data_IF_341262321941
#
_entry.id   IF_341262321941
#
_cell.length_a   1.000
_cell.length_b   1.000
_cell.length_c   1.000
_cell.angle_alpha   90.00
_cell.angle_beta   90.00
_cell.angle_gamma   90.00
#
_symmetry.space_group_name_H-M   'P 1'
#
loop_
_entity.id
_entity.type
_entity.pdbx_description
1 polymer ?
#
# COMPACT_ATOMS: atom_id res chain seq x y z
N UNK A 1 -59.04 -28.99 -53.51
CA UNK A 1 -58.73 -29.86 -54.36
C UNK A 1 -57.47 -30.53 -53.62
N UNK A 2 -58.32 -31.70 -53.26
CA UNK A 2 -57.40 -32.99 -53.67
C UNK A 2 -55.87 -33.12 -53.35
N UNK A 3 -55.88 -34.10 -52.76
CA UNK A 3 -55.48 -35.82 -52.76
C UNK A 3 -53.68 -35.82 -52.81
N UNK A 4 -52.62 -36.57 -52.25
CA UNK A 4 -52.90 -37.68 -52.03
C UNK A 4 -51.72 -38.28 -51.14
N UNK A 5 -52.12 -39.42 -49.87
CA UNK A 5 -51.42 -40.65 -49.24
C UNK A 5 -50.76 -40.84 -50.19
N UNK A 6 -49.48 -41.07 -49.52
CA UNK A 6 -48.69 -42.43 -49.64
C UNK A 6 -47.44 -43.20 -48.77
N UNK A 7 -48.31 -43.72 -47.82
CA UNK A 7 -47.25 -44.78 -47.05
C UNK A 7 -46.15 -45.60 -47.62
N UNK A 8 -44.85 -45.98 -46.85
CA UNK A 8 -44.06 -46.77 -46.89
C UNK A 8 -43.25 -46.63 -45.49
N UNK A 9 -43.39 -47.91 -45.14
CA UNK A 9 -42.87 -48.45 -43.71
C UNK A 9 -41.51 -48.95 -44.66
N UNK A 10 -40.06 -48.33 -43.74
CA UNK A 10 -39.21 -49.39 -43.71
C UNK A 10 -38.29 -49.43 -42.60
N UNK A 11 -38.34 -50.11 -41.74
CA UNK A 11 -37.33 -50.41 -40.74
C UNK A 11 -36.38 -50.36 -40.06
N UNK A 12 -36.45 -50.12 -39.23
CA UNK A 12 -35.09 -50.64 -37.89
C UNK A 12 -33.83 -49.53 -38.71
N UNK A 13 -33.09 -49.13 -37.09
CA UNK A 13 -31.89 -49.36 -36.66
C UNK A 13 -32.21 -48.21 -35.46
N UNK A 14 -32.01 -49.26 -34.19
CA UNK A 14 -31.18 -48.30 -33.19
C UNK A 14 -30.02 -47.90 -32.81
N UNK A 15 -29.80 -46.76 -32.87
CA UNK A 15 -28.46 -46.80 -32.54
C UNK A 15 -28.71 -45.67 -31.14
N UNK A 16 -28.25 -46.20 -30.38
CA UNK A 16 -28.35 -45.70 -28.54
C UNK A 16 -27.03 -44.20 -29.07
N UNK A 17 -27.45 -43.59 -29.35
CA UNK A 17 -26.92 -42.45 -29.09
C UNK A 17 -27.44 -42.09 -27.35
N UNK A 18 -25.70 -42.17 -26.59
CA UNK A 18 -25.42 -42.06 -25.57
C UNK A 18 -24.98 -40.72 -25.26
N UNK A 19 -26.27 -39.81 -24.57
CA UNK A 19 -26.37 -38.49 -24.44
C UNK A 19 -25.27 -38.28 -23.50
N UNK A 20 -24.12 -38.07 -23.95
CA UNK A 20 -22.84 -37.37 -22.59
C UNK A 20 -23.69 -36.02 -22.27
N UNK A 21 -24.16 -36.46 -20.95
CA UNK A 21 -24.62 -35.13 -20.54
C UNK A 21 -22.71 -34.11 -20.14
N UNK A 22 -22.61 -33.37 -20.63
CA UNK A 22 -21.71 -32.12 -20.02
C UNK A 22 -21.98 -31.42 -18.94
N UNK A 23 -21.55 -32.11 -18.14
CA UNK A 23 -21.68 -31.46 -16.60
C UNK A 23 -21.90 -29.52 -16.91
N UNK A 24 -22.78 -29.29 -16.58
CA UNK A 24 -22.55 -27.66 -16.68
C UNK A 24 -21.25 -27.19 -15.28
N UNK A 25 -20.10 -26.54 -15.53
CA UNK A 25 -19.44 -25.97 -14.07
C UNK A 25 -20.22 -25.83 -13.40
N UNK A 26 -19.97 -26.33 -12.44
CA UNK A 26 -20.67 -26.07 -10.90
C UNK A 26 -20.31 -24.66 -10.77
N UNK A 27 -21.58 -24.37 -10.31
CA UNK A 27 -21.35 -22.93 -9.94
C UNK A 27 -20.38 -23.16 -8.76
N UNK A 28 -19.69 -21.97 -8.33
CA UNK A 28 -18.52 -22.16 -7.06
C UNK A 28 -20.23 -22.61 -5.92
N UNK A 29 -19.99 -23.29 -5.21
CA UNK A 29 -20.80 -23.78 -3.83
C UNK A 29 -20.20 -22.77 -2.82
N UNK A 30 -21.28 -21.77 -2.64
CA UNK A 30 -21.13 -20.79 -1.49
C UNK A 30 -20.50 -21.47 0.22
N UNK A 31 -19.50 -21.74 0.14
CA UNK A 31 -18.82 -22.09 1.26
C UNK A 31 -19.82 -21.95 2.33
N UNK A 32 -20.25 -22.29 3.68
CA UNK A 32 -20.64 -22.14 4.29
C UNK A 32 -19.41 -22.23 5.73
N UNK A 33 -18.82 -20.84 6.27
CA UNK A 33 -17.82 -20.90 7.13
C UNK A 33 -17.51 -22.19 8.16
N UNK A 34 -19.09 -22.03 8.61
CA UNK A 34 -19.05 -23.45 9.51
C UNK A 34 -19.07 -24.81 9.35
N UNK A 35 -18.99 -25.11 8.04
CA UNK A 35 -19.22 -26.43 7.67
C UNK A 35 -18.02 -26.60 7.23
N UNK A 36 -17.07 -25.58 6.35
CA UNK A 36 -15.78 -25.65 6.13
C UNK A 36 -14.77 -26.05 6.94
N UNK A 37 -14.99 -25.47 8.30
CA UNK A 37 -14.13 -25.59 9.63
C UNK A 37 -14.52 -26.80 9.97
N UNK A 38 -16.02 -27.35 10.06
CA UNK A 38 -16.28 -28.54 10.86
C UNK A 38 -15.60 -30.05 9.83
N UNK A 39 -15.38 -29.98 8.45
CA UNK A 39 -14.35 -30.55 7.68
C UNK A 39 -13.14 -30.71 7.62
N UNK A 40 -12.51 -29.30 8.28
CA UNK A 40 -11.12 -29.54 8.61
C UNK A 40 -10.71 -30.53 9.83
N UNK A 41 -11.44 -30.62 10.75
CA UNK A 41 -11.11 -31.93 11.87
C UNK A 41 -10.66 -30.78 12.94
N UNK A 42 -10.91 -29.61 12.96
CA UNK A 42 -9.86 -28.95 13.99
C UNK A 42 -10.92 -28.62 14.95
N UNK A 43 -10.38 -28.85 16.16
CA UNK A 43 -11.57 -29.61 17.19
C UNK A 43 -12.10 -28.32 17.82
N UNK A 44 -13.37 -28.26 18.49
CA UNK A 44 -14.32 -26.77 18.27
C UNK A 44 -13.39 -26.00 19.52
N UNK A 45 -12.94 -26.30 20.65
CA UNK A 45 -12.08 -25.75 21.81
C UNK A 45 -10.61 -26.72 21.61
N UNK A 46 -9.61 -26.45 21.57
CA UNK A 46 -8.67 -26.45 21.46
C UNK A 46 -7.47 -25.60 21.43
N UNK A 47 -6.23 -25.74 22.17
CA UNK A 47 -4.83 -24.73 22.37
C UNK A 47 -4.35 -25.04 20.53
N UNK A 48 -4.24 -24.10 19.97
CA UNK A 48 -3.99 -24.12 18.21
C UNK A 48 -2.10 -24.06 18.35
N UNK A 49 -1.78 -22.62 19.49
CA UNK A 49 -0.25 -22.70 19.47
C UNK A 49 -0.07 -21.73 20.79
N UNK A 50 1.13 -22.06 21.37
CA UNK A 50 1.54 -21.26 22.63
C UNK A 50 2.72 -20.57 21.98
N UNK A 51 2.36 -18.49 22.48
CA UNK A 51 3.22 -17.54 21.96
C UNK A 51 3.47 -17.45 23.11
N UNK A 52 5.28 -17.86 23.48
CA UNK A 52 5.88 -17.04 25.14
C UNK A 52 4.21 -18.05 26.17
N UNK A 53 3.46 -17.13 26.38
CA UNK A 53 2.82 -17.13 28.17
C UNK A 53 1.37 -16.97 27.45
N UNK A 54 0.99 -16.53 25.68
CA UNK A 54 -0.09 -16.30 25.48
C UNK A 54 -0.55 -17.73 24.80
N UNK A 55 -1.93 -17.87 24.43
CA UNK A 55 -2.80 -19.41 24.02
C UNK A 55 -3.13 -18.69 22.80
N UNK A 56 -2.86 -19.25 21.93
CA UNK A 56 -4.02 -19.04 20.52
C UNK A 56 -5.31 -20.43 20.55
N UNK A 57 -6.43 -19.81 20.59
CA UNK A 57 -7.10 -21.18 20.78
C UNK A 57 -8.00 -21.42 18.89
N UNK A 58 -8.11 -22.36 18.92
CA UNK A 58 -8.54 -22.93 17.21
C UNK A 58 -10.49 -22.46 17.68
N UNK A 59 -10.47 -21.66 18.38
CA UNK A 59 -11.81 -21.06 18.11
C UNK A 59 -11.05 -19.34 17.68
N UNK A 60 -10.13 -19.05 17.97
CA UNK A 60 -9.50 -17.65 17.24
C UNK A 60 -8.63 -18.03 15.82
N UNK A 61 -8.63 -19.12 15.58
CA UNK A 61 -8.22 -19.47 14.02
C UNK A 61 -9.35 -19.38 13.33
N UNK A 62 -10.64 -20.04 13.50
CA UNK A 62 -11.83 -20.13 13.07
C UNK A 62 -12.70 -18.80 12.93
N UNK A 63 -12.09 -17.91 13.86
CA UNK A 63 -12.83 -16.71 13.70
C UNK A 63 -12.06 -15.59 12.82
N UNK A 64 -11.21 -15.76 12.77
CA UNK A 64 -10.10 -15.27 11.91
C UNK A 64 -9.62 -15.45 10.28
N UNK A 65 -10.40 -16.68 10.17
CA UNK A 65 -11.43 -17.89 8.75
C UNK A 65 -12.16 -17.15 8.36
N UNK A 66 -13.06 -16.83 9.40
CA UNK A 66 -14.79 -16.15 9.08
C UNK A 66 -14.02 -15.21 8.09
N UNK A 67 -13.00 -14.12 9.11
CA UNK A 67 -12.69 -12.58 8.81
C UNK A 67 -12.03 -13.06 7.02
N UNK A 68 -11.48 -13.81 7.04
CA UNK A 68 -10.45 -13.81 5.86
C UNK A 68 -11.79 -14.31 4.81
N UNK A 69 -12.91 -14.97 4.47
CA UNK A 69 -13.57 -15.24 4.08
C UNK A 69 -14.87 -13.98 3.65
N UNK A 70 -15.15 -13.63 4.62
CA UNK A 70 -15.71 -11.91 4.88
C UNK A 70 -14.93 -10.93 3.36
N UNK A 71 -14.32 -10.80 3.90
CA UNK A 71 -12.80 -10.03 2.94
C UNK A 71 -13.23 -10.37 1.64
N UNK A 72 -13.15 -11.89 1.50
CA UNK A 72 -12.31 -11.96 0.11
C UNK A 72 -14.17 -12.32 -0.76
N UNK A 73 -14.83 -11.88 -0.14
CA UNK A 73 -16.47 -12.10 -1.20
C UNK A 73 -17.09 -13.61 -0.79
N UNK A 74 -16.29 -14.35 0.34
CA UNK A 74 -17.19 -15.42 0.26
C UNK A 74 -16.16 -16.68 -0.67
N UNK A 75 -15.43 -16.43 -1.04
CA UNK A 75 -14.86 -17.16 -2.36
C UNK A 75 -13.34 -17.50 -1.83
N UNK A 76 -13.34 -18.55 -0.99
CA UNK A 76 -12.47 -19.58 -1.00
C UNK A 76 -12.33 -20.73 -1.08
N UNK A 77 -11.43 -21.64 -2.55
CA UNK A 77 -12.09 -22.58 -2.81
C UNK A 77 -11.57 -23.95 -1.87
N UNK A 78 -12.63 -24.68 -1.61
CA UNK A 78 -12.43 -25.72 -0.64
C UNK A 78 -10.45 -26.33 -0.32
N UNK A 79 -9.78 -26.71 -1.99
CA UNK A 79 -8.61 -26.99 -1.60
C UNK A 79 -7.67 -25.94 -1.24
N UNK A 80 -7.88 -25.02 -1.04
CA UNK A 80 -7.09 -23.80 -0.53
C UNK A 80 -7.56 -23.59 0.80
N UNK A 81 -8.19 -24.46 1.30
CA UNK A 81 -8.30 -24.58 2.92
C UNK A 81 -7.40 -24.33 3.83
N UNK A 82 -6.56 -25.71 3.88
CA UNK A 82 -5.32 -25.86 4.57
C UNK A 82 -4.26 -24.60 4.71
N UNK A 83 -4.04 -23.93 3.67
CA UNK A 83 -3.51 -23.05 3.52
C UNK A 83 -4.48 -22.05 4.06
N UNK A 84 -5.24 -21.53 4.23
CA UNK A 84 -5.86 -20.33 4.45
C UNK A 84 -6.06 -20.41 6.40
N UNK A 85 -6.04 -21.74 6.87
CA UNK A 85 -5.96 -22.05 8.04
C UNK A 85 -4.75 -22.19 8.76
N UNK A 86 -4.04 -22.42 7.93
CA UNK A 86 -2.20 -22.35 7.75
C UNK A 86 -1.64 -20.73 8.37
N UNK A 87 -2.21 -19.80 7.08
CA UNK A 87 -2.63 -18.28 7.60
C UNK A 87 -2.79 -17.76 8.42
N UNK A 88 -4.49 -18.15 8.72
CA UNK A 88 -4.71 -17.80 9.84
C UNK A 88 -4.11 -17.72 10.88
N UNK A 89 -3.41 -19.53 11.65
CA UNK A 89 -2.64 -19.23 12.59
C UNK A 89 -1.16 -18.55 12.69
N UNK A 90 -0.45 -18.66 11.75
CA UNK A 90 0.86 -17.33 11.44
C UNK A 90 -0.17 -16.35 11.85
N UNK A 91 -0.95 -15.66 11.36
CA UNK A 91 -1.42 -14.13 11.36
C UNK A 91 -1.61 -13.90 12.85
N UNK A 92 -2.47 -15.05 13.52
CA UNK A 92 -2.71 -15.25 14.95
C UNK A 92 -1.57 -14.96 15.75
N UNK A 93 -0.42 -16.14 15.34
CA UNK A 93 0.91 -15.91 15.87
C UNK A 93 2.11 -14.83 16.23
N UNK A 94 1.84 -14.17 15.05
CA UNK A 94 2.28 -12.58 15.01
C UNK A 94 1.80 -11.82 15.73
N UNK A 95 0.58 -11.55 15.51
CA UNK A 95 -0.39 -10.78 16.16
C UNK A 95 -0.23 -10.45 17.80
N UNK A 96 0.09 -11.97 18.19
CA UNK A 96 0.66 -12.18 20.12
C UNK A 96 1.57 -11.12 20.02
N UNK A 97 2.78 -11.80 18.89
CA UNK A 97 4.15 -11.21 19.37
C UNK A 97 4.24 -9.73 19.19
N UNK A 98 3.79 -9.14 18.13
CA UNK A 98 3.47 -7.96 18.12
C UNK A 98 2.95 -6.97 19.21
N UNK A 99 1.92 -7.44 19.58
CA UNK A 99 1.25 -6.77 20.60
C UNK A 99 1.59 -7.07 22.28
N UNK A 100 2.37 -8.46 22.37
CA UNK A 100 3.33 -8.30 23.49
C UNK A 100 4.46 -7.48 23.53
N UNK A 101 5.22 -7.43 22.23
CA UNK A 101 6.61 -6.18 22.27
C UNK A 101 5.49 -5.10 22.25
N UNK A 102 4.87 -4.52 22.11
CA UNK A 102 4.12 -3.38 22.34
C UNK A 102 4.18 -3.12 23.67
N UNK A 103 3.50 -4.39 24.45
CA UNK A 103 3.39 -4.08 25.96
C UNK A 103 5.06 -3.96 27.03
N UNK A 104 6.08 -4.25 26.20
CA UNK A 104 7.21 -4.55 26.72
C UNK A 104 7.71 -3.01 27.01
N UNK A 105 7.09 -2.14 25.89
CA UNK A 105 7.45 -0.68 25.28
C UNK A 105 5.95 0.01 26.30
N UNK A 106 5.56 -0.53 26.75
CA UNK A 106 4.60 0.34 27.76
C UNK A 106 3.58 1.30 26.38
N UNK A 107 3.49 0.70 25.68
CA UNK A 107 2.69 1.35 24.18
C UNK A 107 1.21 0.21 24.46
N UNK A 108 0.56 0.88 24.60
CA UNK A 108 -1.05 0.53 24.79
C UNK A 108 -2.46 1.27 23.72
N UNK A 109 -2.63 0.81 23.12
CA UNK A 109 -3.69 1.51 21.78
C UNK A 109 -5.07 1.01 22.83
N UNK A 110 -5.75 2.53 22.65
CA UNK A 110 -7.28 3.07 23.30
C UNK A 110 -7.88 2.67 22.50
N UNK A 111 -9.50 2.21 22.84
CA UNK A 111 -10.54 1.88 22.59
C UNK A 111 -10.50 2.98 21.41
N UNK A 112 -10.29 4.13 21.89
CA UNK A 112 -11.08 5.38 20.90
C UNK A 112 -10.14 4.82 19.63
N UNK A 113 -9.02 4.72 19.30
CA UNK A 113 -8.33 4.86 18.37
C UNK A 113 -8.28 3.40 17.46
N UNK A 114 -8.76 2.31 18.03
CA UNK A 114 -9.74 0.95 17.85
C UNK A 114 -11.09 1.40 17.09
N UNK A 115 -12.15 2.21 17.80
CA UNK A 115 -13.28 2.80 17.01
C UNK A 115 -12.91 3.54 16.16
N UNK A 116 -11.83 4.31 15.56
CA UNK A 116 -11.65 5.43 14.96
C UNK A 116 -11.00 4.84 13.36
N UNK A 117 -10.36 3.58 13.84
CA UNK A 117 -9.56 3.16 13.05
C UNK A 117 -10.63 2.01 11.77
N UNK A 118 -11.67 1.33 12.88
CA UNK A 118 -12.93 0.53 12.50
C UNK A 118 -13.71 1.46 11.49
N UNK A 119 -13.77 2.73 12.23
CA UNK A 119 -14.95 3.38 11.34
C UNK A 119 -14.40 4.17 9.63
N UNK A 120 -13.25 4.12 9.95
CA UNK A 120 -12.18 4.62 8.54
C UNK A 120 -11.81 3.22 7.72
N UNK A 121 -12.55 1.70 8.06
CA UNK A 121 -12.52 0.64 7.27
C UNK A 121 -14.02 0.90 6.81
N UNK A 122 -14.38 0.56 7.98
CA UNK A 122 -16.15 0.72 7.40
C UNK A 122 -16.75 1.83 5.86
N UNK A 123 -15.82 3.08 6.28
CA UNK A 123 -15.90 4.50 5.13
C UNK A 123 -15.68 4.08 4.03
N UNK A 124 -14.00 3.46 3.98
CA UNK A 124 -13.67 2.51 2.71
C UNK A 124 -14.91 1.64 2.19
N UNK A 125 -15.13 1.06 2.78
CA UNK A 125 -16.29 0.20 2.05
C UNK A 125 -17.51 0.25 2.03
N UNK A 126 -18.07 2.34 2.13
CA UNK A 126 -19.38 2.40 2.02
C UNK A 126 -20.29 2.05 2.74
N UNK A 127 -19.68 1.87 3.91
CA UNK A 127 -21.03 1.54 5.33
C UNK A 127 -20.84 1.92 6.19
N UNK A 128 -21.84 2.48 7.17
CA UNK A 128 -21.38 2.26 8.54
C UNK A 128 -20.64 1.83 9.71
N UNK A 129 -19.93 1.86 10.33
CA UNK A 129 -19.54 1.31 11.96
C UNK A 129 -20.50 0.56 12.02
N UNK A 130 -22.34 0.73 12.27
CA UNK A 130 -22.47 -0.10 13.01
C UNK A 130 -23.28 -1.06 11.81
N UNK A 131 -23.34 -0.87 10.70
CA UNK A 131 -23.60 -1.90 9.66
C UNK A 131 -22.61 -2.95 9.52
N UNK A 132 -20.75 -2.53 9.70
CA UNK A 132 -19.90 -3.20 10.04
C UNK A 132 -20.15 -4.33 10.95
N UNK A 133 -20.57 -4.03 12.15
CA UNK A 133 -20.84 -4.95 13.43
C UNK A 133 -21.62 -5.54 13.04
N UNK A 134 -22.97 -5.11 12.62
CA UNK A 134 -24.14 -6.23 12.57
C UNK A 134 -23.43 -7.43 11.18
N UNK A 135 -22.98 -7.04 10.25
CA UNK A 135 -22.31 -7.64 9.49
C UNK A 135 -21.61 -9.05 10.43
N UNK A 136 -20.96 -8.38 10.80
CA UNK A 136 -19.14 -9.71 11.32
C UNK A 136 -20.73 -10.38 12.26
N UNK A 137 -21.21 -9.92 13.12
CA UNK A 137 -22.07 -10.49 14.03
C UNK A 137 -23.37 -11.51 13.15
N UNK A 138 -23.71 -10.99 12.29
CA UNK A 138 -24.79 -11.99 11.28
C UNK A 138 -24.08 -12.91 10.77
N UNK A 139 -22.93 -12.75 10.19
CA UNK A 139 -22.22 -14.02 9.93
C UNK A 139 -21.45 -15.07 10.74
N UNK A 140 -21.37 -14.25 12.23
CA UNK A 140 -20.94 -15.41 13.36
C UNK A 140 -19.38 -14.71 13.68
N UNK A 141 -19.03 -13.80 13.40
CA UNK A 141 -17.71 -13.34 13.30
C UNK A 141 -18.00 -12.36 14.73
N UNK A 142 -17.00 -12.94 16.15
CA UNK A 142 -16.61 -11.66 17.12
C UNK A 142 -16.44 -10.64 17.00
N UNK A 143 -16.74 -9.60 17.09
CA UNK A 143 -15.95 -8.32 16.77
C UNK A 143 -14.93 -7.89 17.63
N UNK A 144 -14.94 -8.62 18.90
CA UNK A 144 -13.84 -8.35 19.53
C UNK A 144 -11.87 -9.07 18.56
N UNK A 145 -12.25 -10.24 18.07
CA UNK A 145 -11.05 -10.46 17.32
C UNK A 145 -11.02 -10.04 16.19
N UNK A 146 -11.73 -8.93 15.35
CA UNK A 146 -11.35 -7.86 14.53
C UNK A 146 -10.19 -6.73 15.46
N UNK A 147 -11.38 -6.04 16.87
CA UNK A 147 -10.59 -5.43 17.56
C UNK A 147 -9.21 -5.90 17.93
N UNK A 148 -8.61 -7.02 18.14
CA UNK A 148 -7.52 -7.35 18.59
C UNK A 148 -6.54 -7.28 17.00
N UNK A 149 -7.42 -8.06 16.02
CA UNK A 149 -6.66 -7.54 14.56
C UNK A 149 -6.07 -6.32 14.61
N UNK A 150 -7.20 -5.51 14.40
CA UNK A 150 -6.80 -3.66 14.76
C UNK A 150 -5.82 -3.08 15.43
N UNK A 151 -6.51 -3.81 17.05
CA UNK A 151 -4.83 -3.29 18.04
C UNK A 151 -3.62 -3.45 16.98
N UNK A 152 -3.58 -4.78 17.03
CA UNK A 152 -1.97 -5.10 16.01
C UNK A 152 -1.51 -4.04 15.23
N UNK A 153 -2.51 -4.39 14.32
CA UNK A 153 -2.43 -3.21 13.26
C UNK A 153 -1.92 -1.99 13.47
N UNK A 154 -2.10 -0.80 14.91
CA UNK A 154 -2.15 0.07 14.84
C UNK A 154 -0.73 0.12 16.03
N UNK A 155 -0.69 -0.90 16.79
CA UNK A 155 0.63 -1.20 17.78
C UNK A 155 1.59 -0.98 17.22
N UNK A 156 1.95 -2.03 16.18
CA UNK A 156 2.80 -2.38 15.48
C UNK A 156 3.79 -1.31 14.76
N UNK A 157 3.17 -0.58 13.61
CA UNK A 157 3.78 0.59 12.98
C UNK A 157 3.84 1.47 14.31
N UNK A 158 3.22 1.89 15.09
CA UNK A 158 3.63 3.32 16.39
C UNK A 158 4.85 3.01 17.04
N UNK A 159 5.15 1.53 17.52
CA UNK A 159 6.56 0.73 17.82
C UNK A 159 7.77 1.20 17.35
N UNK A 160 7.41 0.96 16.20
CA UNK A 160 8.17 0.56 14.87
C UNK A 160 8.50 2.08 14.49
N UNK A 161 7.79 2.96 14.50
CA UNK A 161 8.20 4.22 14.63
C UNK A 161 9.03 5.49 15.36
N UNK A 162 8.12 4.71 17.01
CA UNK A 162 8.84 5.32 18.01
C UNK A 162 10.00 5.28 18.28
N UNK A 163 10.46 3.24 18.01
CA UNK A 163 11.68 3.06 18.41
C UNK A 163 12.66 3.51 17.13
N UNK A 164 12.79 3.73 16.19
CA UNK A 164 13.58 3.41 15.17
C UNK A 164 13.58 4.64 14.26
N UNK A 165 12.58 5.79 14.52
CA UNK A 165 12.69 7.31 13.69
C UNK A 165 13.88 7.85 13.29
N UNK A 166 14.50 7.59 14.30
CA UNK A 166 15.85 8.58 14.49
C UNK A 166 17.46 7.57 13.97
N UNK A 167 16.95 6.30 13.33
CA UNK A 167 17.77 5.79 12.50
C UNK A 167 17.31 5.67 11.01
N UNK A 168 15.93 5.96 10.69
CA UNK A 168 15.95 6.29 9.50
C UNK A 168 16.20 7.96 8.90
N UNK A 169 17.01 8.16 8.27
CA UNK A 169 16.87 9.18 7.69
C UNK A 169 17.40 8.93 5.89
N UNK A 170 16.43 10.15 5.43
CA UNK A 170 16.16 10.39 4.23
C UNK A 170 17.30 11.36 3.79
N UNK A 171 18.22 10.88 2.82
CA UNK A 171 19.28 12.31 2.62
C UNK A 171 18.81 12.76 1.45
N UNK A 172 18.84 14.75 1.32
CA UNK A 172 18.53 15.42 0.28
C UNK A 172 18.92 14.44 -0.89
N UNK A 173 20.42 13.89 -0.80
CA UNK A 173 21.04 13.16 -2.25
C UNK A 173 20.50 11.94 -2.80
N UNK A 174 19.86 11.23 -2.07
CA UNK A 174 18.83 10.32 -2.22
C UNK A 174 17.22 10.84 -3.22
N UNK A 175 16.98 11.89 -2.13
CA UNK A 175 15.56 12.20 -2.60
C UNK A 175 15.90 13.10 -4.30
N UNK A 176 17.05 13.82 -4.33
CA UNK A 176 17.42 14.65 -5.87
C UNK A 176 17.82 13.24 -6.85
N UNK A 177 18.90 12.46 -6.52
CA UNK A 177 18.99 11.01 -7.24
C UNK A 177 17.75 10.38 -7.29
N UNK A 178 16.77 10.53 -6.92
CA UNK A 178 15.48 9.95 -7.19
C UNK A 178 14.56 10.28 -8.33
N UNK A 179 14.46 11.74 -7.52
CA UNK A 179 13.58 13.16 -8.35
C UNK A 179 14.41 12.78 -9.81
N UNK A 180 15.82 12.89 -9.79
CA UNK A 180 16.12 12.92 -11.30
C UNK A 180 16.29 11.96 -12.12
N UNK A 181 16.79 10.86 -11.61
CA UNK A 181 15.28 9.27 -12.23
C UNK A 181 14.50 9.70 -12.88
N UNK A 182 13.41 10.05 -11.70
CA UNK A 182 12.06 9.71 -12.44
C UNK A 182 11.90 11.54 -13.45
N UNK A 183 12.45 12.38 -13.46
CA UNK A 183 13.18 13.17 -14.40
C UNK A 183 12.96 12.69 -16.22
N UNK A 184 14.43 11.84 -15.95
CA UNK A 184 15.02 11.08 -17.21
C UNK A 184 14.04 10.32 -17.49
N UNK A 185 13.08 9.97 -16.64
CA UNK A 185 11.50 8.33 -17.43
C UNK A 185 10.88 9.13 -17.38
N UNK A 186 10.02 10.80 -16.70
CA UNK A 186 8.68 11.11 -17.30
C UNK A 186 8.81 11.45 -18.59
N UNK A 187 9.69 11.20 -19.43
CA UNK A 187 9.35 10.65 -21.10
C UNK A 187 8.26 9.30 -21.33
N UNK A 188 8.09 8.63 -20.43
CA UNK A 188 8.35 6.97 -19.99
C UNK A 188 6.77 7.09 -20.07
N UNK A 189 6.42 5.74 -20.46
CA UNK A 189 4.98 5.16 -20.07
C UNK A 189 4.78 5.53 -18.26
N UNK A 190 3.45 5.73 -18.11
CA UNK A 190 2.98 5.27 -16.88
C UNK A 190 2.06 4.13 -17.04
N UNK A 191 2.07 3.49 -15.49
CA UNK A 191 1.26 2.27 -15.23
C UNK A 191 0.59 1.64 -14.60
N UNK A 192 -0.57 1.75 -14.13
CA UNK A 192 -1.84 1.47 -13.04
C UNK A 192 -1.63 0.03 -12.65
N UNK A 193 -1.23 -0.28 -11.64
CA UNK A 193 -0.51 -1.20 -10.98
C UNK A 193 -0.80 -1.40 -9.12
N UNK A 194 -0.92 -2.79 -9.36
CA UNK A 194 -1.15 -3.16 -8.01
C UNK A 194 -0.13 -4.33 -7.75
N UNK A 195 0.31 -4.19 -6.42
CA UNK A 195 1.28 -5.79 -5.92
C UNK A 195 0.50 -6.45 -4.96
N UNK A 196 1.57 -7.67 -5.39
CA UNK A 196 1.82 -8.35 -3.70
C UNK A 196 2.98 -8.69 -3.41
N UNK A 197 3.42 -9.09 -2.36
CA UNK A 197 4.73 -9.04 -1.63
C UNK A 197 4.79 -9.75 -0.43
N UNK A 198 5.37 -10.95 -1.26
CA UNK A 198 5.62 -12.65 -0.28
C UNK A 198 6.91 -12.71 0.66
N UNK A 199 7.15 -12.40 1.68
CA UNK A 199 8.18 -12.15 2.31
C UNK A 199 9.23 -13.98 1.78
N UNK A 200 10.37 -13.59 1.94
CA UNK A 200 11.33 -15.05 2.25
C UNK A 200 11.78 -14.99 3.23
N UNK A 201 11.46 -15.71 4.22
CA UNK A 201 12.13 -15.77 6.03
C UNK A 201 13.02 -16.07 5.75
N UNK A 202 13.03 -17.19 4.98
CA UNK A 202 13.75 -18.33 4.67
C UNK A 202 14.60 -18.83 3.52
N UNK A 203 15.67 -17.89 3.29
CA UNK A 203 16.42 -17.92 1.99
C UNK A 203 16.84 -19.38 1.20
N UNK A 204 17.16 -20.49 2.06
CA UNK A 204 17.02 -22.00 1.70
C UNK A 204 15.88 -22.43 1.46
N UNK A 205 14.59 -21.85 1.32
CA UNK A 205 13.41 -21.83 1.31
C UNK A 205 12.71 -21.09 -0.07
N UNK A 206 13.33 -20.20 -0.25
CA UNK A 206 12.72 -19.05 -1.67
C UNK A 206 12.30 -20.33 -2.81
N UNK A 207 12.42 -21.02 -3.23
CA UNK A 207 11.87 -22.35 -3.93
C UNK A 207 10.45 -22.69 -4.27
N UNK A 208 10.17 -22.53 -2.73
CA UNK A 208 9.03 -22.99 -1.91
C UNK A 208 8.06 -22.03 -1.87
N UNK A 209 8.69 -20.82 -1.88
CA UNK A 209 7.79 -19.13 -1.83
C UNK A 209 7.52 -18.89 -3.23
N UNK A 210 8.70 -19.18 -4.17
CA UNK A 210 8.58 -18.73 -5.60
C UNK A 210 7.32 -19.85 -5.94
N UNK A 211 7.15 -20.86 -5.55
CA UNK A 211 5.99 -21.88 -6.51
C UNK A 211 4.13 -21.73 -5.30
N UNK A 212 4.60 -21.06 -4.33
CA UNK A 212 3.44 -20.71 -3.10
C UNK A 212 3.08 -19.61 -4.05
N UNK A 213 3.93 -18.36 -4.55
CA UNK A 213 3.46 -17.32 -5.24
C UNK A 213 2.67 -18.02 -6.95
N UNK A 214 3.44 -18.79 -7.50
CA UNK A 214 2.61 -19.46 -8.38
C UNK A 214 1.37 -19.78 -8.15
N UNK A 215 0.90 -20.75 -7.27
CA UNK A 215 -0.34 -20.44 -6.96
C UNK A 215 -1.23 -19.69 -7.03
N UNK A 216 -0.90 -18.64 -6.02
CA UNK A 216 -1.53 -17.71 -6.16
C UNK A 216 -2.10 -16.94 -7.43
N UNK A 217 -1.23 -16.92 -8.30
CA UNK A 217 -1.16 -16.25 -9.65
C UNK A 217 -2.37 -17.10 -10.39
N UNK A 218 -2.11 -18.54 -10.08
CA UNK A 218 -3.18 -19.64 -10.94
C UNK A 218 -4.42 -19.49 -10.26
N UNK A 219 -4.80 -19.04 -8.75
CA UNK A 219 -5.87 -18.71 -8.23
C UNK A 219 -6.75 -17.53 -8.54
N UNK A 220 -5.55 -16.47 -9.27
CA UNK A 220 -6.21 -15.19 -9.88
C UNK A 220 -6.26 -15.87 -11.49
N UNK A 221 -6.01 -16.42 -11.70
CA UNK A 221 -6.25 -16.91 -13.72
C UNK A 221 -7.74 -17.30 -13.38
N UNK A 222 -8.00 -18.06 -12.07
CA UNK A 222 -9.16 -18.81 -12.21
C UNK A 222 -10.63 -17.67 -11.69
N UNK A 223 -10.54 -16.59 -11.96
CA UNK A 223 -11.21 -15.40 -11.30
C UNK A 223 -11.09 -14.84 -9.95
N UNK A 224 -9.79 -15.39 -8.74
CA UNK A 224 -10.20 -14.58 -7.53
C UNK A 224 -9.68 -13.51 -7.87
N UNK A 225 -9.79 -12.49 -7.46
CA UNK A 225 -9.82 -10.77 -7.13
C UNK A 225 -7.88 -10.43 -7.01
N UNK A 226 -7.82 -9.82 -8.03
CA UNK A 226 -5.82 -9.77 -7.31
C UNK A 226 -6.03 -8.85 -6.08
N UNK A 227 -6.78 -7.55 -5.97
CA UNK A 227 -7.26 -7.41 -4.47
C UNK A 227 -7.10 -8.27 -3.39
N UNK A 228 -8.28 -8.94 -3.38
CA UNK A 228 -8.66 -10.03 -2.45
C UNK A 228 -7.27 -11.06 -2.14
N UNK A 229 -6.50 -11.05 -3.06
CA UNK A 229 -5.12 -12.01 -2.58
C UNK A 229 -4.08 -11.39 -2.32
N UNK A 230 -4.17 -10.35 -2.02
CA UNK A 230 -3.35 -9.02 -1.79
C UNK A 230 -3.79 -8.97 -0.60
N UNK A 231 -4.73 -8.47 -0.19
CA UNK A 231 -5.36 -8.34 1.30
C UNK A 231 -4.86 -9.30 2.10
N UNK A 232 -4.79 -10.78 1.58
CA UNK A 232 -5.09 -12.04 2.51
C UNK A 232 -3.15 -12.38 2.65
N UNK A 233 -2.23 -12.49 1.25
CA UNK A 233 -1.29 -12.71 1.42
C UNK A 233 0.03 -11.61 1.31
N UNK A 234 -0.59 -10.39 1.03
CA UNK A 234 0.76 -9.31 0.59
C UNK A 234 0.82 -8.68 1.96
N UNK A 235 2.85 -9.01 2.64
CA UNK A 235 3.01 -8.43 3.28
C UNK A 235 3.44 -6.83 3.18
N UNK A 236 3.29 -5.90 1.78
CA UNK A 236 3.68 -4.97 1.46
C UNK A 236 2.50 -3.93 2.48
N UNK A 237 2.72 -2.40 2.64
CA UNK A 237 1.98 -1.57 3.07
C UNK A 237 0.46 -1.59 2.24
N UNK A 238 0.60 -2.05 1.28
CA UNK A 238 -0.63 -1.59 0.01
C UNK A 238 -1.74 -2.42 0.38
N UNK A 239 -1.07 -3.40 1.43
CA UNK A 239 -2.53 -5.06 1.32
C UNK A 239 -3.34 -4.77 1.86
N UNK A 240 -3.63 -3.77 2.46
CA UNK A 240 -4.84 -3.09 3.63
C UNK A 240 -5.78 -2.68 2.06
N UNK A 241 -5.37 -1.87 0.73
CA UNK A 241 -5.99 -1.31 0.08
C UNK A 241 -6.08 -2.65 -1.43
N UNK A 242 -6.30 -3.43 -1.16
CA UNK A 242 -5.98 -4.65 -2.00
C UNK A 242 -4.64 -4.66 -3.11
N UNK A 243 -3.76 -4.22 -2.53
CA UNK A 243 -1.80 -3.74 -3.14
C UNK A 243 -2.21 -2.70 -4.04
N UNK A 244 -2.88 -1.55 -4.10
CA UNK A 244 -2.93 -0.69 -5.30
C UNK A 244 -1.86 0.44 -4.45
N UNK A 245 -1.20 0.35 -5.76
CA UNK A 245 0.07 1.27 -5.61
C UNK A 245 -0.23 2.74 -6.74
N UNK A 246 -1.33 3.01 -7.22
CA UNK A 246 -1.65 3.79 -7.84
C UNK A 246 -1.06 3.79 -9.57
N UNK A 247 -1.05 5.27 -10.19
CA UNK A 247 0.00 5.34 -11.15
C UNK A 247 1.54 5.72 -11.17
N UNK A 248 1.97 4.41 -11.55
CA UNK A 248 3.85 4.17 -11.11
C UNK A 248 4.24 4.97 -12.70
N UNK A 249 5.40 5.13 -12.92
CA UNK A 249 5.90 5.98 -13.55
C UNK A 249 7.41 4.71 -14.21
N UNK A 250 7.83 5.07 -14.92
CA UNK A 250 8.62 3.94 -15.68
C UNK A 250 9.85 4.77 -15.03
N UNK A 251 10.89 3.76 -14.40
CA UNK A 251 11.94 4.10 -13.67
C UNK A 251 11.48 4.77 -12.09
N UNK A 252 10.20 4.35 -11.39
CA UNK A 252 10.34 4.96 -9.84
C UNK A 252 10.00 3.19 -9.45
N UNK A 253 9.84 2.11 -10.18
CA UNK A 253 10.29 1.30 -9.33
C UNK A 253 11.66 0.81 -9.43
N UNK A 254 11.96 -0.51 -8.88
CA UNK A 254 13.22 -1.54 -8.56
C UNK A 254 13.60 -1.70 -10.03
N UNK A 255 15.06 -1.64 -11.03
CA UNK A 255 14.99 -2.37 -12.20
C UNK A 255 14.26 -3.17 -13.00
N UNK A 256 13.93 -4.46 -12.00
CA UNK A 256 13.81 -5.66 -12.62
C UNK A 256 12.30 -5.30 -12.48
N UNK A 257 11.30 -4.87 -11.54
CA UNK A 257 10.09 -4.66 -11.71
C UNK A 257 9.81 -3.38 -12.40
N UNK A 258 10.36 -2.38 -12.61
CA UNK A 258 9.89 -1.62 -14.25
C UNK A 258 10.36 -2.38 -15.66
N UNK A 259 11.62 -2.84 -15.83
CA UNK A 259 11.18 -3.63 -16.92
C UNK A 259 9.93 -4.57 -16.82
N UNK A 260 9.39 -5.42 -16.14
CA UNK A 260 8.44 -6.42 -15.93
C UNK A 260 7.22 -5.58 -16.43
N UNK A 261 6.93 -4.32 -15.96
CA UNK A 261 6.12 -3.42 -16.35
C UNK A 261 6.44 -2.74 -17.71
N UNK A 262 6.83 -3.14 -18.13
CA UNK A 262 6.98 -2.20 -19.79
C UNK A 262 7.09 -3.46 -20.70
N UNK A 263 7.35 -4.46 -20.50
CA UNK A 263 7.23 -5.72 -21.18
C UNK A 263 5.49 -6.35 -20.83
N UNK A 264 4.72 -6.09 -20.02
CA UNK A 264 3.14 -6.27 -19.69
C UNK A 264 2.08 -5.87 -20.44
N UNK A 265 1.30 -6.35 -21.14
CA UNK A 265 -0.15 -5.28 -21.61
C UNK A 265 -0.38 -5.20 -20.68
N UNK A 266 -1.89 -4.26 -20.30
CA UNK A 266 -3.00 -3.93 -19.79
C UNK A 266 -3.81 -5.37 -19.15
N UNK A 267 -4.45 -5.36 -18.08
CA UNK A 267 -5.13 -6.81 -17.54
C UNK A 267 -3.90 -7.80 -17.45
N UNK A 268 -2.76 -7.71 -17.66
CA UNK A 268 -1.76 -8.66 -16.76
C UNK A 268 -0.98 -8.89 -15.51
N UNK A 269 -1.26 -9.88 -15.53
CA UNK A 269 0.22 -10.27 -14.22
C UNK A 269 1.09 -10.89 -14.13
N UNK A 270 2.44 -10.35 -13.80
CA UNK A 270 4.00 -10.75 -13.46
C UNK A 270 3.97 -12.25 -12.78
N UNK A 271 5.04 -12.79 -13.39
CA UNK A 271 5.65 -13.79 -12.67
C UNK A 271 6.17 -13.30 -11.39
N UNK A 272 6.19 -14.01 -10.21
CA UNK A 272 6.68 -13.79 -8.84
C UNK A 272 8.37 -13.35 -9.41
N UNK A 273 8.54 -12.16 -8.81
CA UNK A 273 10.15 -11.49 -9.01
C UNK A 273 10.56 -11.45 -7.78
N UNK A 274 11.67 -11.66 -7.79
CA UNK A 274 12.78 -11.37 -6.52
C UNK A 274 13.19 -10.34 -6.07
N UNK A 275 12.64 -9.18 -5.12
CA UNK A 275 12.92 -8.14 -5.08
C UNK A 275 12.98 -7.77 -3.67
N UNK A 276 13.77 -7.05 -2.97
CA UNK A 276 13.91 -6.75 -1.06
C UNK A 276 14.01 -7.92 -0.33
N UNK A 277 13.99 -9.08 -0.56
CA UNK A 277 13.97 -10.32 0.36
C UNK A 277 13.08 -10.79 0.40
N UNK A 278 11.66 -10.30 -0.85
CA UNK A 278 10.59 -11.20 -1.25
C UNK A 278 10.54 -11.33 -2.67
N UNK A 279 9.57 -12.46 -2.66
CA UNK A 279 9.04 -12.14 -4.43
C UNK A 279 7.82 -11.09 -4.07
N UNK A 280 7.69 -10.54 -5.54
CA UNK A 280 6.51 -9.14 -5.73
C UNK A 280 6.15 -9.72 -7.45
N UNK A 281 4.98 -10.04 -7.26
CA UNK A 281 3.91 -10.11 -7.95
C UNK A 281 3.00 -9.00 -8.05
N UNK A 282 2.95 -8.04 -9.81
CA UNK A 282 2.96 -6.94 -10.30
C UNK A 282 1.33 -7.69 -10.92
N UNK A 283 0.32 -6.43 -11.25
CA UNK A 283 -0.88 -6.47 -11.82
C UNK A 283 -0.64 -5.19 -12.34
N UNK A 284 -0.88 -4.92 -14.02
CA UNK A 284 -0.78 -3.96 -14.47
C UNK A 284 -2.28 -3.60 -15.45
N UNK A 285 -3.04 -2.51 -14.32
CA UNK A 285 -4.16 -2.56 -14.60
C UNK A 285 -4.56 -1.67 -16.35
N UNK A 286 -3.95 -0.63 -15.81
CA UNK A 286 -4.03 0.33 -17.51
C UNK A 286 -2.43 0.82 -17.80
N UNK A 287 -2.20 0.90 -18.58
CA UNK A 287 -0.94 1.95 -19.36
C UNK A 287 -1.73 3.09 -19.93
N UNK A 288 -0.63 4.73 -19.41
CA UNK A 288 -0.60 5.28 -20.35
C UNK A 288 0.38 6.15 -20.85
N UNK A 289 0.49 6.67 -22.24
CA UNK A 289 1.68 7.08 -22.69
C UNK A 289 1.98 8.30 -21.57
N UNK A 290 3.59 8.71 -21.96
CA UNK A 290 4.07 9.82 -20.91
C UNK A 290 3.27 11.06 -21.00
N UNK A 291 2.99 11.53 -19.69
CA UNK A 291 2.13 12.75 -19.71
C UNK A 291 3.02 14.08 -20.34
N UNK A 292 2.46 14.20 -21.30
CA UNK A 292 2.98 15.81 -21.92
C UNK A 292 3.19 16.58 -20.42
N UNK A 293 4.52 16.97 -20.48
CA UNK A 293 4.92 18.14 -19.43
C UNK A 293 3.79 19.41 -19.36
N UNK A 294 3.05 19.77 -18.57
CA UNK A 294 2.08 20.61 -18.02
C UNK A 294 3.05 21.70 -17.91
N UNK A 295 2.10 22.97 -17.57
CA UNK A 295 3.03 24.46 -17.33
C UNK A 295 4.02 24.01 -15.79
N UNK A 296 4.98 24.37 -16.05
CA UNK A 296 5.82 24.58 -14.68
C UNK A 296 4.97 25.25 -13.14
N UNK A 297 5.29 24.48 -12.14
CA UNK A 297 4.85 25.27 -10.96
C UNK A 297 6.09 25.44 -9.69
N UNK A 298 6.00 26.48 -9.36
CA UNK A 298 7.03 26.90 -8.42
C UNK A 298 6.15 27.08 -6.93
N UNK A 299 6.69 27.08 -6.22
CA UNK A 299 6.84 27.06 -4.49
C UNK A 299 8.08 28.63 -4.22
N UNK A 300 7.14 29.20 -4.08
CA UNK A 300 7.82 30.59 -3.78
C UNK A 300 8.04 30.96 -2.82
N UNK A 301 8.72 31.72 -2.02
CA UNK A 301 8.83 32.67 -1.10
C UNK A 301 9.34 34.28 -1.52
N UNK A 302 8.58 35.28 -0.65
CA UNK A 302 8.86 36.11 -0.75
C UNK A 302 9.23 36.94 0.65
N UNK A 303 10.39 37.57 0.62
CA UNK A 303 10.68 38.42 1.46
C UNK A 303 10.89 40.36 1.36
N UNK A 304 9.79 40.94 2.08
CA UNK A 304 9.91 42.30 1.86
C UNK A 304 10.37 43.24 2.56
N UNK A 305 10.82 43.93 2.63
CA UNK A 305 11.62 45.10 3.43
C UNK A 305 11.21 46.58 3.19
N UNK A 306 10.48 47.15 4.65
CA UNK A 306 10.13 48.28 4.04
C UNK A 306 11.05 49.26 3.38
N UNK A 307 10.85 50.26 2.96
CA UNK A 307 11.40 51.18 2.23
C UNK A 307 11.95 52.25 3.32
N UNK A 308 11.08 52.55 3.99
CA UNK A 308 11.20 53.51 5.32
C UNK A 308 12.60 52.86 6.06
N UNK A 309 13.05 51.57 6.01
CA UNK A 309 14.09 51.59 6.59
C UNK A 309 15.47 51.94 5.97
N UNK A 310 15.23 52.72 4.97
CA UNK A 310 16.63 52.89 3.33
C UNK A 310 16.74 51.52 3.17
N UNK A 311 17.59 52.64 1.53
CA UNK A 311 18.32 50.85 1.13
C UNK A 311 19.38 50.36 1.47
N UNK A 312 20.28 51.05 2.54
CA UNK A 312 21.20 49.77 2.87
C UNK A 312 21.07 49.32 3.58
N UNK A 313 20.01 49.68 4.62
CA UNK A 313 19.41 48.36 5.97
C UNK A 313 18.84 47.65 5.46
N UNK A 314 17.61 47.96 4.31
CA UNK A 314 16.63 46.74 3.63
C UNK A 314 17.45 45.67 2.66
N UNK A 315 18.53 46.16 1.88
CA UNK A 315 19.20 45.08 1.31
C UNK A 315 20.12 44.29 1.89
N UNK A 316 20.72 44.98 3.50
CA UNK A 316 21.05 44.20 4.34
C UNK A 316 20.39 42.77 5.70
N UNK A 317 19.28 43.43 5.46
CA UNK A 317 18.04 42.82 6.15
C UNK A 317 17.65 41.60 5.18
N UNK A 318 17.70 41.60 4.00
CA UNK A 318 17.25 40.79 3.03
C UNK A 318 18.47 39.54 2.60
N UNK A 319 19.61 40.18 2.32
CA UNK A 319 21.07 39.51 2.33
C UNK A 319 21.35 38.33 3.02
N UNK A 320 20.81 38.68 4.50
CA UNK A 320 21.05 37.88 5.90
C UNK A 320 20.21 36.50 5.41
N UNK A 321 19.32 36.46 5.04
CA UNK A 321 18.26 35.66 4.78
C UNK A 321 18.77 34.77 4.23
N UNK A 322 18.66 33.59 4.85
CA UNK A 322 18.97 32.07 4.29
C UNK A 322 17.94 30.89 3.36
N UNK A 323 18.09 30.72 2.23
CA UNK A 323 17.11 30.19 1.51
C UNK A 323 16.71 28.75 1.88
N UNK A 324 17.25 28.32 2.96
CA UNK A 324 16.75 27.14 3.59
C UNK A 324 15.65 27.70 4.77
N UNK A 325 16.34 28.40 5.20
CA UNK A 325 15.43 28.61 6.47
C UNK A 325 14.08 29.35 5.79
N UNK A 326 13.96 30.09 4.84
CA UNK A 326 12.54 30.94 4.53
C UNK A 326 11.85 30.20 3.44
N UNK A 327 12.53 28.85 2.83
CA UNK A 327 12.04 27.71 2.29
C UNK A 327 10.99 26.33 3.40
N UNK A 328 11.83 26.80 4.30
CA UNK A 328 11.50 25.35 5.74
C UNK A 328 9.98 26.01 6.31
N UNK A 329 9.06 26.82 5.36
CA UNK A 329 7.69 26.37 5.43
C UNK A 329 6.59 26.57 6.52
N UNK A 330 6.47 27.71 6.77
CA UNK A 330 5.59 28.23 7.84
C UNK A 330 5.56 27.76 9.52
N UNK A 331 6.80 27.38 9.80
CA UNK A 331 7.19 28.03 11.54
C UNK A 331 7.77 29.23 11.08
N UNK A 332 6.74 30.22 11.95
CA UNK A 332 7.38 31.99 11.90
C UNK A 332 8.20 31.71 13.29
N UNK A 333 9.19 31.16 12.78
CA UNK A 333 10.33 31.06 13.71
C UNK A 333 12.03 31.56 12.80
N UNK A 334 11.66 32.10 11.98
CA UNK A 334 12.44 33.15 11.65
C UNK A 334 12.42 34.58 11.91
N UNK A 335 13.54 35.08 12.59
CA UNK A 335 13.63 36.60 12.84
C UNK A 335 13.82 37.00 11.94
N UNK A 336 12.60 37.62 11.54
CA UNK A 336 12.97 38.45 10.23
C UNK A 336 13.90 39.62 10.63
N UNK A 337 13.31 40.53 11.96
CA UNK A 337 13.45 41.84 12.35
C UNK A 337 12.63 42.56 11.95
N UNK A 338 12.35 43.91 12.83
CA UNK A 338 11.26 44.69 12.45
C UNK A 338 11.31 45.49 10.93
N UNK A 339 10.75 45.62 10.04
CA UNK A 339 10.15 45.58 9.03
C UNK A 339 10.52 45.00 7.77
N UNK A 340 10.46 43.97 8.05
CA UNK A 340 10.72 42.89 6.95
C UNK A 340 9.51 41.67 6.97
N UNK A 341 8.57 41.61 5.59
CA UNK A 341 7.26 41.21 5.63
C UNK A 341 8.05 39.78 4.87
N UNK A 342 7.18 38.69 5.06
CA UNK A 342 7.64 37.16 4.51
C UNK A 342 6.21 36.91 3.89
N UNK A 343 5.76 35.95 2.92
CA UNK A 343 4.75 35.34 2.03
C UNK A 343 5.25 34.02 1.34
N UNK A 344 4.52 32.62 1.68
CA UNK A 344 4.72 31.23 0.98
C UNK A 344 3.41 31.59 -0.08
N UNK A 345 3.69 31.05 -1.32
CA UNK A 345 2.96 30.77 -2.36
C UNK A 345 3.46 29.50 -2.83
N UNK A 346 2.40 28.52 -2.75
CA UNK A 346 2.80 27.04 -3.50
C UNK A 346 1.90 26.59 -4.21
N UNK A 347 2.63 26.26 -5.31
CA UNK A 347 1.87 25.63 -6.73
C UNK A 347 1.67 26.56 -7.81
N UNK A 348 2.41 27.44 -7.83
CA UNK A 348 1.63 28.90 -8.38
C UNK A 348 3.10 28.49 -9.87
N UNK A 349 2.06 28.86 -10.80
CA UNK A 349 2.33 28.99 -12.46
C UNK A 349 3.30 30.12 -12.49
N UNK A 350 4.22 30.84 -13.68
CA UNK A 350 4.49 31.83 -13.90
C UNK A 350 3.56 32.69 -14.15
N UNK A 351 2.62 32.69 -14.55
CA UNK A 351 1.59 33.57 -15.44
C UNK A 351 0.59 34.04 -13.77
N UNK A 352 0.60 33.62 -13.26
CA UNK A 352 0.36 33.71 -11.55
C UNK A 352 0.90 35.20 -10.96
N UNK A 353 2.90 34.87 -11.26
CA UNK A 353 3.29 35.56 -10.51
C UNK A 353 3.35 36.65 -11.06
N UNK A 354 3.57 38.04 -9.86
CA UNK A 354 3.27 39.42 -10.45
C UNK A 354 4.40 39.94 -11.63
N UNK A 355 4.05 40.53 -12.39
CA UNK A 355 5.13 40.74 -13.99
C UNK A 355 6.12 40.90 -13.73
N UNK A 356 6.37 41.91 -12.51
CA UNK A 356 8.06 42.67 -12.15
C UNK A 356 8.60 41.51 -11.26
N UNK A 357 8.19 40.49 -11.35
CA UNK A 357 9.30 39.51 -10.23
C UNK A 357 9.37 38.21 -11.18
N UNK A 358 8.36 37.89 -12.19
CA UNK A 358 8.31 36.92 -13.37
C UNK A 358 9.54 36.32 -14.08
N UNK A 359 10.53 37.49 -14.15
CA UNK A 359 11.79 37.29 -15.09
C UNK A 359 12.75 36.52 -14.49
N UNK A 360 13.00 36.93 -12.82
CA UNK A 360 13.95 36.84 -11.50
C UNK A 360 12.64 35.20 -11.70
N UNK A 361 11.86 34.33 -11.44
CA UNK A 361 11.70 32.97 -11.33
C UNK A 361 12.02 32.14 -12.41
N UNK A 362 11.37 32.77 -13.48
CA UNK A 362 11.51 31.96 -14.94
C UNK A 362 13.22 31.33 -14.58
N UNK A 363 14.15 32.03 -14.36
CA UNK A 363 15.38 31.98 -14.48
C UNK A 363 16.22 31.37 -13.40
N UNK A 364 15.39 31.31 -12.22
CA UNK A 364 15.93 30.46 -10.97
C UNK A 364 15.91 29.52 -10.57
N UNK A 365 16.57 28.47 -9.98
CA UNK A 365 16.67 26.96 -10.30
C UNK A 365 15.89 26.83 -7.93
N UNK A 366 15.91 25.98 -7.93
CA UNK A 366 15.43 25.42 -7.02
C UNK A 366 16.47 25.83 -5.35
N UNK A 367 16.18 26.47 -4.88
CA UNK A 367 17.52 26.66 -3.93
C UNK A 367 17.50 28.30 -3.98
N UNK A 368 17.68 28.15 -5.29
CA UNK A 368 17.83 30.08 -5.31
C UNK A 368 17.18 31.20 -4.90
N UNK A 369 17.99 32.05 -4.64
CA UNK A 369 17.14 33.82 -4.86
C UNK A 369 17.39 34.50 -5.77
N UNK A 370 16.23 35.65 -5.77
CA UNK A 370 16.60 36.46 -7.09
C UNK A 370 17.63 37.75 -6.36
N UNK A 371 18.12 38.41 -7.22
CA UNK A 371 18.55 40.09 -6.28
C UNK A 371 17.94 40.54 -5.84
N UNK A 372 18.20 41.43 -5.09
CA UNK A 372 16.85 42.60 -4.80
C UNK A 372 16.57 43.24 -5.44
N UNK A 373 15.37 43.04 -5.73
CA UNK A 373 14.39 44.10 -6.66
C UNK A 373 13.36 45.11 -5.90
N UNK A 374 13.79 46.29 -6.37
CA UNK A 374 12.66 47.54 -5.75
C UNK A 374 11.12 47.48 -6.69
N UNK A 375 10.70 47.29 -5.80
CA UNK A 375 8.89 47.49 -5.86
C UNK A 375 8.31 47.90 -5.03
N UNK A 376 6.59 48.52 -5.42
CA UNK A 376 6.06 49.33 -4.98
C UNK A 376 5.91 49.89 -3.37
N UNK A 377 7.19 50.32 -3.64
CA UNK A 377 7.83 51.41 -2.14
C UNK A 377 8.42 50.36 -1.01
N UNK A 378 8.38 49.05 -1.71
CA UNK A 378 9.81 48.35 -1.14
C UNK A 378 10.67 47.52 -1.43
N UNK A 379 11.82 46.94 -1.06
CA UNK A 379 12.68 46.34 -1.40
C UNK A 379 11.98 44.50 -1.30
N UNK A 380 12.14 43.84 -2.57
CA UNK A 380 11.83 42.19 -2.43
C UNK A 380 13.15 41.46 -2.81
N UNK A 381 12.88 40.17 -1.77
CA UNK A 381 13.83 39.08 -2.67
C UNK A 381 13.00 37.59 -3.27
N UNK A 382 12.68 37.20 -3.90
CA UNK A 382 12.11 35.64 -4.14
C UNK A 382 12.75 34.81 -4.23
N UNK A 383 12.11 33.61 -3.26
CA UNK A 383 12.89 32.53 -3.28
C UNK A 383 12.44 31.28 -3.57
N UNK A 384 12.61 30.39 -4.69
CA UNK A 384 12.38 29.42 -5.45
C UNK A 384 13.05 28.14 -4.54
N UNK A 385 11.75 28.01 -3.37
CA UNK A 385 11.58 26.66 -2.82
C UNK A 385 11.59 25.65 -3.11
N UNK A 386 10.85 25.69 -4.32
CA UNK A 386 10.45 24.06 -5.18
C UNK A 386 10.08 24.23 -6.54
N UNK A 387 10.29 23.74 -7.60
CA UNK A 387 10.18 24.17 -9.25
C UNK A 387 9.38 22.47 -9.51
N UNK A 388 8.04 22.16 -9.86
CA UNK A 388 7.54 21.28 -10.66
C UNK A 388 7.98 21.88 -12.15
N UNK A 389 8.87 20.66 -13.27
CA UNK A 389 8.53 21.42 -14.03
C UNK A 389 7.19 20.80 -15.14
N UNK A 390 6.47 20.49 -14.76
CA UNK A 390 4.83 20.14 -15.10
C UNK A 390 4.93 19.00 -15.77
N UNK A 391 6.30 17.76 -15.08
CA UNK A 391 6.38 16.46 -15.41
C UNK A 391 5.20 15.48 -14.43
N UNK A 392 4.25 16.39 -13.27
CA UNK A 392 3.63 15.68 -12.45
C UNK A 392 4.17 14.98 -12.13
N UNK A 393 5.69 14.89 -11.60
CA UNK A 393 6.61 14.38 -10.18
C UNK A 393 6.03 14.56 -8.83
N UNK A 394 6.55 13.57 -7.68
CA UNK A 394 6.07 13.73 -6.81
C UNK A 394 6.30 15.23 -6.07
N UNK A 395 6.01 15.42 -5.31
CA UNK A 395 6.84 16.60 -4.12
C UNK A 395 8.19 16.81 -4.09
N UNK A 396 9.27 16.85 -3.44
CA UNK A 396 10.05 16.54 -2.40
C UNK A 396 9.72 15.41 -1.29
N UNK A 397 8.50 16.14 -0.39
CA UNK A 397 8.08 16.03 0.88
C UNK A 397 7.51 15.07 0.52
N UNK A 398 6.38 14.78 -0.61
CA UNK A 398 6.07 13.86 -0.72
C UNK A 398 7.02 11.89 -1.15
N UNK A 399 7.68 12.72 -1.69
CA UNK A 399 8.72 11.18 -1.90
C UNK A 399 9.46 11.33 -0.92
N UNK A 400 9.83 12.29 0.09
CA UNK A 400 10.94 11.98 1.42
C UNK A 400 9.89 10.96 1.98
N UNK A 401 9.14 11.34 2.29
CA UNK A 401 7.68 10.67 3.51
C UNK A 401 7.86 8.89 2.82
N UNK A 402 7.89 9.40 1.27
CA UNK A 402 7.40 7.78 0.52
C UNK A 402 8.88 6.88 1.27
N UNK A 403 10.32 7.23 0.97
CA UNK A 403 11.29 6.71 1.16
C UNK A 403 10.99 6.51 2.55
N UNK A 404 11.30 7.47 3.72
CA UNK A 404 11.52 7.59 4.59
C UNK A 404 9.94 6.43 5.25
N UNK A 405 9.08 6.26 4.87
CA UNK A 405 8.00 4.97 5.00
C UNK A 405 8.59 3.65 4.37
N UNK A 406 9.21 3.54 3.43
CA UNK A 406 9.78 2.02 2.71
C UNK A 406 10.51 1.64 3.72
N UNK A 407 11.66 2.55 4.23
CA UNK A 407 12.38 2.09 5.09
C UNK A 407 12.51 2.00 6.38
N UNK A 408 10.96 2.89 6.94
CA UNK A 408 10.87 1.93 8.31
C UNK A 408 10.10 0.81 8.12
N UNK A 409 9.50 0.53 7.46
CA UNK A 409 8.95 -0.86 7.22
C UNK A 409 9.49 -1.58 6.93
N UNK A 410 10.85 -1.98 6.29
CA UNK A 410 12.15 -2.75 6.07
C UNK A 410 12.45 -3.32 7.30
N UNK A 411 12.94 -1.93 8.65
CA UNK A 411 13.05 -2.08 9.95
C UNK A 411 12.29 -2.79 10.75
N UNK A 412 10.85 -2.31 10.58
CA UNK A 412 9.79 -3.00 11.22
C UNK A 412 9.71 -4.85 10.60
N UNK A 413 9.77 -4.94 9.54
CA UNK A 413 9.68 -6.36 8.85
C UNK A 413 10.93 -7.28 9.92
N UNK A 414 12.11 -6.56 9.30
CA UNK A 414 13.39 -7.22 10.55
C UNK A 414 13.05 -7.00 12.07
N UNK A 415 12.59 -6.13 12.32
CA UNK A 415 12.58 -6.61 14.07
C UNK A 415 11.31 -7.47 13.90
N UNK A 416 10.72 -7.50 13.33
CA UNK A 416 9.80 -8.57 14.12
C UNK A 416 10.36 -10.03 13.48
N UNK A 417 11.04 -10.20 12.55
CA UNK A 417 12.21 -11.42 12.31
C UNK A 417 12.57 -11.67 13.52
N UNK A 418 13.35 -10.71 14.08
CA UNK A 418 13.94 -11.08 15.24
C UNK A 418 13.34 -11.47 16.80
N UNK A 419 12.10 -10.34 16.92
CA UNK A 419 11.34 -10.83 17.80
C UNK A 419 10.75 -12.51 17.77
N UNK A 420 10.42 -12.74 16.76
CA UNK A 420 9.94 -14.25 16.14
C UNK A 420 10.92 -15.60 16.75
N UNK A 421 12.26 -15.20 16.12
CA UNK A 421 13.22 -16.03 16.56
C UNK A 421 13.79 -15.97 17.90
N UNK A 422 13.02 -15.13 18.86
CA UNK A 422 13.96 -14.87 20.27
C UNK A 422 12.47 -15.08 20.99
N UNK A 423 11.47 -15.41 20.15
CA UNK A 423 10.12 -16.16 21.24
C UNK A 423 9.69 -17.53 20.81
N UNK A 424 9.53 -18.04 21.73
CA UNK A 424 8.98 -19.36 22.02
C UNK A 424 7.35 -19.75 21.37
N UNK A 425 7.50 -20.49 20.44
CA UNK A 425 6.21 -20.86 19.36
C UNK A 425 6.14 -22.44 19.49
N UNK A 426 4.99 -22.60 20.05
CA UNK A 426 4.53 -23.88 20.24
C UNK A 426 3.00 -24.16 19.17
N UNK A 427 3.53 -24.71 18.01
CA UNK A 427 2.43 -24.99 17.24
C UNK A 427 2.01 -26.29 17.92
N UNK A 428 0.39 -26.79 18.38
CA UNK A 428 -0.14 -27.79 18.38
C UNK A 428 -0.90 -28.60 17.54
N UNK A 429 -1.46 -27.69 16.27
CA UNK A 429 -2.57 -27.90 15.33
C UNK A 429 -1.50 -28.16 14.17
N UNK A 430 -0.77 -29.72 14.30
CA UNK A 430 -0.48 -30.13 13.25
C UNK A 430 -0.38 -30.61 12.11
N UNK A 431 -1.54 -30.36 11.73
CA UNK A 431 -2.15 -31.11 10.98
C UNK A 431 -2.92 -29.99 9.66
N UNK A 432 -2.12 -28.75 10.30
CA UNK A 432 -2.89 -27.80 9.28
C UNK A 432 -1.21 -26.84 8.72
N UNK A 433 0.00 -27.80 8.60
CA UNK A 433 1.67 -27.20 8.53
C UNK A 433 2.43 -27.98 7.81
N UNK A 434 1.90 -28.98 7.23
CA UNK A 434 2.25 -30.25 6.40
C UNK A 434 1.08 -30.73 5.30
N UNK A 435 1.50 -29.82 4.46
CA UNK A 435 1.32 -30.70 2.83
C UNK A 435 1.73 -31.97 3.47
N UNK A 436 0.51 -32.92 2.60
CA UNK A 436 0.69 -34.14 3.29
C UNK A 436 1.53 -34.62 2.12
N UNK A 437 2.78 -35.51 2.70
CA UNK A 437 4.02 -35.83 1.46
C UNK A 437 3.47 -37.04 0.48
#
# INVERSE_FOLDING_TARGET
MRFSVVSSVVCGLLLSLSQGYAQAPETPEKLNPDEVIARSGVPPSAVAAVVNEDVVTTFDVRQRIKLMLISSGGQIPADAMPQVQAQALRDLIEERLKLQEAKEFDLEVTDAEISEELSMMASQSNVSLNQLIQTLESTGVSVNSLKEQVRSQIAWPQLVQGRYRDRVRVSDDEIDNTLQRMREDASNEQFLVSEICIPVDNPAQAQQYYQGSMQLIEQMRRGVPFAVVAQQFSACTTAAVGGDLGWVRAGELEEELDQALRTLPPGSVTNPIPSGGAFIILAVRDKREAAVAGEPTFTLAYAAADASMGNAPAHAALEKLVTAEVCSGGSLRIDLGPGVGYALLENVTVDRVNERFRPFVEDLERGEKSTVIEADGAYHTVYVCDKDEGLGLPSREALENRIYARQLSRIGEQYLRDVERNSMVDIRLRNLTQPNG
#
